data_IF_963581304149
#
_entry.id   IF_963581304149
#
_cell.length_a   1.000
_cell.length_b   1.000
_cell.length_c   1.000
_cell.angle_alpha   90.00
_cell.angle_beta   90.00
_cell.angle_gamma   90.00
#
_symmetry.space_group_name_H-M   'P 1'
#
loop_
_entity.id
_entity.type
_entity.pdbx_description
1 polymer ?
#
# COMPACT_ATOMS: atom_id res chain seq x y z
N UNK A 1 -9.74 25.79 1.05
CA UNK A 1 -10.41 25.45 2.57
C UNK A 1 -9.38 24.58 3.21
N UNK A 2 -7.90 24.89 4.11
CA UNK A 2 -7.00 23.71 4.51
C UNK A 2 -7.75 23.16 5.72
N UNK A 3 -8.16 21.82 5.61
CA UNK A 3 -8.15 21.30 7.11
C UNK A 3 -7.28 19.85 6.92
N UNK A 4 -6.22 20.08 7.75
CA UNK A 4 -5.15 19.15 8.11
C UNK A 4 -6.29 18.64 9.82
N UNK A 5 -6.45 17.40 9.50
CA UNK A 5 -6.38 16.53 10.23
C UNK A 5 -5.24 15.81 11.27
N UNK A 6 -5.25 15.88 12.48
CA UNK A 6 -4.38 15.20 13.75
C UNK A 6 -4.35 14.18 13.65
N UNK A 7 -3.11 13.28 13.81
CA UNK A 7 -2.49 12.10 14.10
C UNK A 7 -3.43 12.02 15.14
N UNK A 8 -3.54 10.45 16.05
CA UNK A 8 -3.92 10.50 16.81
C UNK A 8 -3.57 9.00 17.57
N UNK A 9 -2.33 9.79 18.71
CA UNK A 9 -1.74 8.38 19.27
C UNK A 9 -2.14 8.13 20.48
N UNK A 10 -2.62 6.90 19.97
CA UNK A 10 -3.45 6.07 22.00
C UNK A 10 -2.45 5.83 22.94
N UNK A 11 -2.20 6.55 23.28
CA UNK A 11 -0.92 6.33 24.75
C UNK A 11 -2.31 6.88 25.54
N UNK A 12 -2.57 5.48 26.45
CA UNK A 12 -3.79 5.59 27.92
C UNK A 12 -3.14 4.09 28.10
N UNK A 13 -2.83 3.62 29.65
CA UNK A 13 -2.33 4.17 30.34
C UNK A 13 -2.29 2.90 31.33
N UNK A 14 -0.68 2.74 32.26
CA UNK A 14 -0.48 1.52 33.08
C UNK A 14 -1.66 1.96 34.69
N UNK A 15 -2.36 0.73 34.73
CA UNK A 15 -3.10 0.28 35.96
C UNK A 15 -1.84 -0.85 36.62
N UNK A 16 -0.61 -0.44 36.86
CA UNK A 16 -0.23 -1.17 37.79
C UNK A 16 -0.22 -1.17 39.16
N UNK A 17 -1.30 -1.92 39.27
CA UNK A 17 -1.64 -2.04 40.99
C UNK A 17 -0.58 -3.05 41.27
N UNK A 18 -0.23 -3.00 42.41
CA UNK A 18 1.43 -3.24 42.98
C UNK A 18 0.67 -4.44 43.69
N UNK A 19 0.73 -5.25 42.78
CA UNK A 19 0.40 -6.92 43.73
C UNK A 19 2.28 -7.36 43.87
N UNK A 20 2.99 -7.22 45.26
CA UNK A 20 3.84 -8.06 45.96
C UNK A 20 4.56 -9.15 44.71
N UNK A 21 5.64 -8.30 44.19
CA UNK A 21 6.09 -9.12 43.31
C UNK A 21 7.29 -10.41 43.72
N UNK A 22 6.53 -11.52 43.11
CA UNK A 22 7.19 -12.71 43.75
C UNK A 22 8.91 -12.85 43.58
N UNK A 23 9.62 -13.30 44.44
CA UNK A 23 11.09 -13.72 43.96
C UNK A 23 11.27 -14.14 42.84
N UNK A 24 12.05 -13.10 42.08
CA UNK A 24 12.88 -13.63 40.72
C UNK A 24 13.07 -15.13 40.56
N UNK A 25 11.92 -15.27 39.57
CA UNK A 25 11.76 -16.61 38.50
C UNK A 25 12.79 -15.64 37.74
N UNK A 26 13.55 -16.31 37.10
CA UNK A 26 14.46 -15.98 35.87
C UNK A 26 13.08 -17.15 34.67
N UNK A 27 12.38 -16.53 34.60
CA UNK A 27 11.51 -17.22 33.26
C UNK A 27 12.49 -16.54 32.33
N UNK A 28 13.60 -17.59 31.92
CA UNK A 28 14.00 -17.35 30.64
C UNK A 28 13.16 -18.16 29.69
N UNK A 29 12.67 -16.97 28.55
CA UNK A 29 11.54 -17.66 28.07
C UNK A 29 12.52 -18.69 26.75
N UNK A 30 12.26 -20.10 26.96
CA UNK A 30 13.15 -20.52 26.22
C UNK A 30 13.99 -20.04 24.89
N UNK A 31 14.76 -20.82 24.37
CA UNK A 31 15.21 -19.74 23.08
C UNK A 31 14.67 -20.29 21.93
N UNK A 32 13.92 -21.75 22.10
CA UNK A 32 13.27 -21.80 20.89
C UNK A 32 11.65 -21.30 20.79
N UNK A 33 11.18 -20.99 21.78
CA UNK A 33 9.94 -19.74 21.78
C UNK A 33 10.48 -18.11 20.81
N UNK A 34 11.74 -17.77 21.31
CA UNK A 34 11.78 -16.71 20.58
C UNK A 34 12.40 -16.87 19.22
N UNK A 35 12.80 -17.92 18.72
CA UNK A 35 13.31 -18.23 17.28
C UNK A 35 11.75 -18.56 16.42
N UNK A 36 11.26 -19.34 16.97
CA UNK A 36 9.51 -19.66 16.70
C UNK A 36 9.19 -18.34 16.58
N UNK A 37 8.73 -17.65 17.36
CA UNK A 37 8.53 -16.03 17.30
C UNK A 37 8.55 -15.05 16.02
N UNK A 38 10.29 -15.06 16.15
CA UNK A 38 10.79 -14.20 14.88
C UNK A 38 10.50 -14.80 14.18
N UNK A 39 10.84 -16.43 13.35
CA UNK A 39 9.91 -16.93 12.28
C UNK A 39 8.18 -16.64 12.08
N UNK A 40 7.58 -16.45 12.87
CA UNK A 40 6.00 -16.24 12.47
C UNK A 40 6.06 -14.97 12.21
N UNK A 41 7.06 -13.65 12.63
CA UNK A 41 6.85 -12.10 12.34
C UNK A 41 7.19 -12.48 11.16
N UNK A 42 8.01 -12.84 10.75
CA UNK A 42 9.08 -12.68 9.51
C UNK A 42 8.12 -12.83 8.32
N UNK A 43 7.69 -14.32 8.75
CA UNK A 43 6.71 -15.12 7.58
C UNK A 43 5.10 -13.99 7.52
N UNK A 44 4.73 -13.05 8.65
CA UNK A 44 3.54 -12.37 8.53
C UNK A 44 3.95 -10.97 7.68
N UNK A 45 4.98 -10.43 8.21
CA UNK A 45 5.48 -9.19 7.11
C UNK A 45 5.48 -9.63 5.88
N UNK A 46 6.65 -10.88 5.32
CA UNK A 46 6.35 -11.89 3.96
C UNK A 46 4.65 -11.35 3.45
N UNK A 47 4.03 -12.00 4.24
CA UNK A 47 2.24 -12.22 4.02
C UNK A 47 1.66 -10.79 3.10
N UNK A 48 2.01 -9.93 4.54
CA UNK A 48 1.67 -8.76 4.44
C UNK A 48 2.37 -7.39 3.06
N UNK A 49 3.66 -7.80 2.74
CA UNK A 49 3.88 -7.70 1.52
C UNK A 49 3.68 -7.92 0.39
N UNK A 50 3.38 -9.81 0.65
CA UNK A 50 2.59 -9.97 -1.08
C UNK A 50 1.36 -9.28 -1.33
N UNK A 51 0.06 -9.70 0.22
CA UNK A 51 -0.90 -9.34 -0.15
C UNK A 51 -1.09 -7.56 -0.72
N UNK A 52 0.26 -6.83 0.06
CA UNK A 52 -0.03 -5.11 -0.50
C UNK A 52 0.40 -5.03 -1.82
N UNK A 53 1.37 -6.24 -2.27
CA UNK A 53 1.93 -5.98 -3.93
C UNK A 53 0.54 -6.52 -5.00
N UNK A 54 -0.22 -7.40 -4.60
CA UNK A 54 -1.74 -7.91 -5.03
C UNK A 54 -2.96 -7.05 -5.49
N UNK A 55 -2.59 -5.68 -3.97
CA UNK A 55 -3.65 -4.83 -4.02
C UNK A 55 -3.21 -3.49 -4.85
N UNK A 56 -1.95 -3.40 -5.08
CA UNK A 56 -1.20 -2.21 -5.89
C UNK A 56 -1.48 -3.01 -7.55
N UNK A 57 -1.31 -4.40 -7.95
CA UNK A 57 -2.22 -5.20 -9.00
C UNK A 57 -3.36 -4.55 -9.59
N UNK A 58 -4.10 -4.89 -8.39
CA UNK A 58 -5.74 -4.65 -8.82
C UNK A 58 -6.03 -3.66 -8.79
N UNK A 59 -5.64 -2.31 -8.58
CA UNK A 59 -5.37 -0.91 -8.41
C UNK A 59 -5.34 -0.70 -9.83
N UNK A 60 -3.82 -0.86 -10.48
CA UNK A 60 -3.44 -0.72 -11.88
C UNK A 60 -4.01 -0.90 -12.66
N UNK A 61 -5.03 -2.46 -12.29
CA UNK A 61 -5.94 -2.50 -13.63
C UNK A 61 -7.17 -2.09 -13.77
N UNK A 62 -7.90 -1.70 -12.27
CA UNK A 62 -8.60 -0.91 -12.21
C UNK A 62 -8.52 0.54 -12.47
N UNK A 63 -7.21 1.74 -12.64
CA UNK A 63 -6.95 2.07 -13.54
C UNK A 63 -7.13 2.60 -14.83
N UNK A 64 -6.77 0.84 -15.28
CA UNK A 64 -6.31 1.13 -16.79
C UNK A 64 -7.20 0.86 -17.47
N UNK A 65 -8.64 0.31 -17.21
CA UNK A 65 -10.16 -0.20 -17.06
C UNK A 65 -10.37 0.83 -17.20
N UNK A 66 -10.40 2.19 -16.58
CA UNK A 66 -11.28 3.61 -16.24
C UNK A 66 -10.52 4.51 -17.40
N UNK A 67 -8.94 4.49 -17.81
CA UNK A 67 -8.28 4.93 -19.20
C UNK A 67 -8.88 4.37 -20.41
N UNK A 68 -8.89 3.33 -19.84
CA UNK A 68 -9.71 2.96 -21.34
C UNK A 68 -11.21 3.11 -21.68
N UNK A 69 -11.95 3.20 -20.67
CA UNK A 69 -13.24 3.56 -20.94
C UNK A 69 -13.09 4.93 -21.88
N UNK A 70 -12.29 5.86 -20.52
CA UNK A 70 -12.51 7.15 -21.19
C UNK A 70 -12.23 7.37 -22.45
N UNK A 71 -11.01 6.81 -23.23
CA UNK A 71 -10.48 6.47 -24.41
C UNK A 71 -11.85 5.85 -25.44
N UNK A 72 -12.75 4.81 -25.08
CA UNK A 72 -13.62 4.92 -25.86
C UNK A 72 -14.98 5.67 -26.05
N UNK A 73 -15.22 6.32 -24.80
CA UNK A 73 -16.28 7.87 -25.01
C UNK A 73 -15.26 8.30 -26.16
N UNK A 74 -14.19 8.77 -25.90
CA UNK A 74 -13.87 9.75 -26.68
C UNK A 74 -13.81 9.01 -28.04
N UNK A 75 -13.63 8.44 -28.59
CA UNK A 75 -14.02 8.41 -30.15
C UNK A 75 -14.89 8.99 -30.99
N UNK A 76 -16.33 9.06 -30.28
CA UNK A 76 -17.35 10.18 -31.09
C UNK A 76 -17.00 11.28 -30.26
N UNK A 77 -16.49 12.20 -29.95
CA UNK A 77 -15.84 13.61 -29.79
C UNK A 77 -15.20 14.60 -30.66
N UNK A 78 -15.70 15.72 -30.79
CA UNK A 78 -15.33 16.33 -31.86
C UNK A 78 -14.12 16.87 -31.02
N UNK A 79 -13.79 17.30 -30.00
CA UNK A 79 -12.68 17.23 -28.92
C UNK A 79 -12.19 16.43 -28.39
N UNK A 80 -10.99 15.46 -28.60
CA UNK A 80 -10.90 14.25 -27.53
C UNK A 80 -9.76 14.38 -26.80
N UNK A 81 -10.25 14.59 -25.39
CA UNK A 81 -9.34 14.17 -24.24
C UNK A 81 -8.03 13.33 -24.48
N UNK A 82 -6.76 13.83 -24.23
CA UNK A 82 -5.97 13.39 -24.24
C UNK A 82 -5.40 12.34 -23.17
N UNK A 83 -5.37 11.03 -23.55
CA UNK A 83 -5.25 9.63 -22.57
C UNK A 83 -3.93 9.20 -22.39
N UNK A 84 -2.78 9.48 -23.81
CA UNK A 84 -1.86 8.86 -23.92
C UNK A 84 -0.65 8.89 -22.67
N UNK A 85 -0.83 9.97 -22.06
CA UNK A 85 0.40 9.96 -20.64
C UNK A 85 -0.15 8.70 -19.88
N UNK A 86 -1.52 9.37 -19.42
CA UNK A 86 -2.13 7.95 -18.35
C UNK A 86 -2.07 6.61 -18.52
N UNK A 87 -2.06 6.28 -19.95
CA UNK A 87 -1.41 4.91 -20.17
C UNK A 87 -0.51 4.84 -20.30
N UNK A 88 0.42 5.51 -20.11
CA UNK A 88 1.95 5.50 -20.32
C UNK A 88 2.60 5.44 -18.86
N UNK A 89 1.83 6.02 -18.41
CA UNK A 89 2.26 6.31 -16.64
C UNK A 89 1.67 4.85 -15.91
N UNK A 90 0.67 4.20 -16.31
CA UNK A 90 0.20 3.48 -15.51
C UNK A 90 0.81 2.25 -16.24
N UNK A 91 1.23 1.74 -17.56
CA UNK A 91 1.49 0.51 -18.01
C UNK A 91 3.09 0.37 -17.20
N UNK A 92 3.79 1.72 -17.05
CA UNK A 92 5.44 1.75 -16.27
C UNK A 92 5.13 1.37 -14.71
N UNK A 93 3.98 2.12 -14.06
CA UNK A 93 3.50 1.60 -12.95
C UNK A 93 3.69 0.10 -12.77
N UNK A 94 2.90 -0.77 -13.53
CA UNK A 94 2.24 -2.37 -14.03
C UNK A 94 3.61 -2.81 -14.28
N UNK A 95 4.40 -2.49 -15.09
CA UNK A 95 5.64 -3.35 -15.22
C UNK A 95 6.53 -3.07 -13.99
N UNK A 96 6.77 -1.60 -13.27
CA UNK A 96 7.40 -1.77 -12.29
C UNK A 96 7.03 -2.93 -10.70
N UNK A 97 5.54 -3.15 -10.94
CA UNK A 97 5.15 -4.00 -10.03
C UNK A 97 5.16 -5.23 -10.34
N UNK A 98 5.32 -5.51 -11.65
CA UNK A 98 5.29 -7.31 -11.99
C UNK A 98 6.50 -7.28 -11.82
N UNK A 99 8.08 -6.36 -11.55
CA UNK A 99 9.15 -6.89 -11.81
C UNK A 99 9.51 -6.89 -9.99
N UNK A 100 8.74 -6.63 -9.11
CA UNK A 100 8.87 -6.80 -7.54
C UNK A 100 9.48 -7.88 -7.48
N UNK A 101 10.55 -7.81 -6.71
CA UNK A 101 10.53 -9.55 -6.03
C UNK A 101 10.12 -9.04 -4.08
N UNK A 102 9.25 -9.90 -3.60
CA UNK A 102 8.96 -9.46 -2.82
C UNK A 102 9.76 -9.96 -1.84
N UNK A 103 10.80 -10.91 -1.52
CA UNK A 103 11.64 -10.83 -0.34
C UNK A 103 12.50 -10.25 -0.22
N UNK A 104 13.17 -9.29 -1.40
CA UNK A 104 14.27 -8.32 -1.69
C UNK A 104 13.70 -6.86 -1.42
N UNK A 105 12.78 -7.03 -1.71
CA UNK A 105 12.05 -5.41 -1.79
C UNK A 105 12.10 -4.79 -0.69
N UNK A 106 12.46 -3.30 -0.42
CA UNK A 106 12.34 -2.50 1.07
C UNK A 106 10.56 -2.19 1.25
N UNK A 107 10.19 -2.14 1.85
CA UNK A 107 9.04 -1.48 1.80
C UNK A 107 8.81 0.17 1.60
N UNK A 108 10.28 1.07 1.54
CA UNK A 108 10.12 2.22 0.73
C UNK A 108 9.31 2.65 -0.25
N UNK A 109 9.87 1.26 -1.24
CA UNK A 109 9.62 1.25 -2.72
C UNK A 109 8.73 0.61 -2.75
N UNK A 110 8.01 0.07 -2.11
CA UNK A 110 6.49 -0.53 -1.98
C UNK A 110 5.08 1.45 -1.47
N UNK A 111 6.16 2.09 -0.70
CA UNK A 111 5.43 3.17 -0.62
C UNK A 111 5.50 4.17 -1.71
N UNK A 112 6.37 3.86 -2.80
CA UNK A 112 6.91 5.05 -3.64
C UNK A 112 5.77 4.57 -4.54
N UNK A 113 5.67 3.27 -4.99
CA UNK A 113 4.98 2.85 -6.11
C UNK A 113 3.45 3.78 -5.79
N UNK A 114 3.00 3.01 -4.48
CA UNK A 114 1.43 3.43 -4.05
C UNK A 114 1.08 4.67 -4.20
N UNK A 115 2.24 6.08 -3.68
CA UNK A 115 2.10 7.29 -4.05
C UNK A 115 2.14 7.70 -5.53
N UNK A 116 2.50 7.00 -6.24
CA UNK A 116 2.49 6.85 -7.82
C UNK A 116 1.33 6.42 -8.30
N UNK A 117 0.65 5.30 -7.55
CA UNK A 117 -0.92 4.74 -7.80
C UNK A 117 -1.68 6.20 -7.85
N UNK A 118 -1.69 6.83 -6.14
CA UNK A 118 -2.33 7.92 -6.25
C UNK A 118 -2.85 8.92 -6.75
N UNK A 119 -1.57 9.25 -7.25
CA UNK A 119 -1.13 10.16 -8.46
C UNK A 119 -1.84 10.36 -9.53
N UNK A 120 -1.69 8.89 -10.05
CA UNK A 120 -2.87 8.15 -11.10
C UNK A 120 -3.94 8.06 -11.02
N UNK A 121 -4.46 8.23 -9.96
CA UNK A 121 -5.93 7.86 -9.39
C UNK A 121 -6.57 9.70 -10.02
N UNK A 122 -5.96 10.62 -9.56
CA UNK A 122 -6.58 12.13 -9.40
C UNK A 122 -6.47 12.07 -10.67
N UNK A 123 -5.16 12.10 -11.65
CA UNK A 123 -4.92 11.86 -13.02
C UNK A 123 -6.15 11.18 -14.12
N UNK A 124 -6.84 9.94 -13.58
CA UNK A 124 -7.27 9.46 -14.43
C UNK A 124 -8.94 10.17 -13.96
N UNK A 125 -9.27 10.71 -12.68
CA UNK A 125 -10.21 11.18 -12.22
C UNK A 125 -10.70 12.33 -12.93
N UNK A 126 -9.59 13.05 -13.27
CA UNK A 126 -9.77 14.36 -14.25
C UNK A 126 -10.08 13.92 -15.84
N UNK A 127 -9.20 13.14 -16.16
CA UNK A 127 -9.56 12.65 -17.59
C UNK A 127 -10.84 12.45 -17.39
N UNK A 128 -11.67 11.73 -16.57
CA UNK A 128 -13.20 11.60 -16.58
C UNK A 128 -14.38 12.69 -16.12
N UNK A 129 -13.88 13.82 -15.25
CA UNK A 129 -14.51 14.81 -15.46
C UNK A 129 -14.80 15.78 -16.80
N UNK A 130 -13.38 15.79 -17.51
CA UNK A 130 -13.53 16.50 -18.90
C UNK A 130 -14.00 15.55 -19.97
N UNK A 131 -14.13 14.03 -19.54
CA UNK A 131 -15.43 13.77 -20.74
C UNK A 131 -16.53 14.24 -20.60
#
# INVERSE_FOLDING_TARGET
MKKMILLVALIIGTQATWAKAPAEAESSVPMEHIYNTEGKIQAAMLLQKENRVRGMKIQVLELLQRVSTVEKLNIDREYKVDVSEAIHNLKDTENMIENLDIFTTKDSRLNDIQDSLIDLADSVESLTLEL
#
